data_IF_186469463982
#
_entry.id   IF_186469463982
#
_cell.length_a   1.000
_cell.length_b   1.000
_cell.length_c   1.000
_cell.angle_alpha   90.00
_cell.angle_beta   90.00
_cell.angle_gamma   90.00
#
_symmetry.space_group_name_H-M   'P 1'
#
loop_
_entity.id
_entity.type
_entity.pdbx_description
1 polymer ?
#
# COMPACT_ATOMS: atom_id res chain seq x y z
N UNK A 1 -23.59 -70.00 4.84
CA UNK A 1 -23.84 -67.99 5.17
C UNK A 1 -21.78 -67.42 4.87
N UNK A 2 -21.80 -66.64 3.84
CA UNK A 2 -20.95 -65.76 3.46
C UNK A 2 -20.77 -64.77 4.20
N UNK A 3 -19.60 -64.26 5.16
CA UNK A 3 -19.89 -62.62 5.40
C UNK A 3 -19.50 -61.77 3.99
N UNK A 4 -20.55 -61.00 3.94
CA UNK A 4 -20.66 -59.66 3.42
C UNK A 4 -19.22 -58.86 4.19
N UNK A 5 -18.45 -58.56 3.08
CA UNK A 5 -17.23 -57.40 3.42
C UNK A 5 -17.60 -56.24 3.22
N UNK A 6 -17.68 -55.23 4.68
CA UNK A 6 -18.55 -53.60 3.99
C UNK A 6 -16.86 -53.42 3.83
N UNK A 7 -16.61 -52.35 3.03
CA UNK A 7 -15.63 -51.53 2.47
C UNK A 7 -15.75 -50.16 2.58
N UNK A 8 -15.57 -49.50 3.77
CA UNK A 8 -15.74 -48.33 3.78
C UNK A 8 -14.84 -47.65 3.40
N UNK A 9 -15.43 -46.72 2.16
CA UNK A 9 -14.62 -45.81 1.73
C UNK A 9 -14.25 -44.85 2.81
N UNK A 10 -13.40 -44.09 3.12
CA UNK A 10 -13.39 -42.95 3.62
C UNK A 10 -13.08 -42.03 2.59
N UNK A 11 -13.79 -41.50 2.09
CA UNK A 11 -13.26 -39.92 1.54
C UNK A 11 -12.62 -38.98 2.70
N UNK A 12 -11.29 -38.84 1.83
CA UNK A 12 -10.84 -37.87 2.29
C UNK A 12 -10.72 -36.20 1.38
N UNK A 13 -11.14 -35.55 1.93
CA UNK A 13 -11.38 -34.21 1.52
C UNK A 13 -9.98 -33.42 2.02
N UNK A 14 -8.85 -33.41 0.84
CA UNK A 14 -8.23 -32.46 1.13
C UNK A 14 -8.87 -31.11 0.62
N UNK A 15 -9.10 -30.48 2.04
CA UNK A 15 -8.90 -29.00 1.40
C UNK A 15 -7.64 -28.47 1.03
N UNK A 16 -8.00 -28.38 0.04
CA UNK A 16 -6.58 -27.15 -0.72
C UNK A 16 -6.93 -25.69 -0.49
N UNK A 17 -6.17 -25.48 0.72
CA UNK A 17 -6.33 -24.40 0.87
C UNK A 17 -5.34 -23.51 -0.23
N UNK A 18 -6.32 -22.78 -1.08
CA UNK A 18 -5.46 -21.57 -2.41
C UNK A 18 -4.73 -20.59 -1.19
N UNK A 19 -3.62 -20.36 -1.23
CA UNK A 19 -2.95 -19.48 -0.93
C UNK A 19 -2.97 -18.43 -1.77
N UNK A 20 -3.29 -17.08 -2.15
CA UNK A 20 -2.66 -16.06 -2.68
C UNK A 20 -1.69 -15.85 -2.84
N UNK A 21 -1.16 -16.17 -4.13
CA UNK A 21 0.50 -16.10 -4.64
C UNK A 21 0.71 -14.34 -4.65
N UNK A 22 1.44 -14.17 -3.42
CA UNK A 22 1.94 -12.28 -3.76
C UNK A 22 2.53 -12.00 -5.17
N UNK A 23 2.27 -11.33 -5.70
CA UNK A 23 3.52 -11.03 -7.36
C UNK A 23 4.17 -9.70 -6.34
N UNK A 24 5.20 -10.33 -7.00
CA UNK A 24 6.68 -9.53 -6.84
C UNK A 24 6.70 -8.34 -7.92
N UNK A 25 7.74 -7.16 -7.72
CA UNK A 25 8.23 -5.89 -8.67
C UNK A 25 9.83 -5.27 -8.00
N UNK A 26 10.61 -5.62 -8.97
CA UNK A 26 11.77 -4.91 -8.14
C UNK A 26 12.04 -3.50 -8.79
N UNK A 27 12.94 -2.61 -8.54
CA UNK A 27 13.69 -1.68 -8.88
C UNK A 27 15.15 -1.15 -8.06
N UNK A 28 15.59 -0.43 -8.76
CA UNK A 28 17.24 -0.09 -8.82
C UNK A 28 17.04 1.36 -7.84
N UNK A 29 17.13 1.48 -6.28
CA UNK A 29 17.92 3.15 -5.92
C UNK A 29 18.57 3.75 -6.43
N UNK A 30 18.32 4.99 -6.06
CA UNK A 30 19.84 5.61 -6.75
C UNK A 30 21.00 5.74 -6.34
N UNK A 31 20.93 4.86 -5.26
CA UNK A 31 22.22 4.64 -4.49
C UNK A 31 22.95 2.88 -5.25
N UNK A 32 22.30 2.27 -5.94
CA UNK A 32 22.18 1.02 -5.95
C UNK A 32 22.01 -0.19 -6.02
N UNK A 33 20.96 -0.41 -4.42
CA UNK A 33 20.34 -1.24 -3.76
C UNK A 33 18.90 -1.60 -4.38
N UNK A 34 18.83 -2.61 -4.30
CA UNK A 34 17.01 -3.34 -4.87
C UNK A 34 16.43 -3.15 -3.87
N UNK A 35 15.42 -2.04 -4.28
CA UNK A 35 13.81 -2.84 -3.28
C UNK A 35 13.02 -3.59 -3.97
N UNK A 36 12.48 -4.66 -3.77
CA UNK A 36 11.73 -5.11 -4.14
C UNK A 36 10.35 -4.94 -3.32
N UNK A 37 9.05 -4.82 -3.91
CA UNK A 37 7.76 -4.62 -3.73
C UNK A 37 7.30 -5.93 -4.01
N UNK A 38 6.26 -6.49 -3.02
CA UNK A 38 5.50 -7.13 -2.64
C UNK A 38 3.78 -7.03 -2.76
N UNK A 39 3.20 -7.41 -3.55
CA UNK A 39 1.66 -6.35 -3.85
C UNK A 39 0.96 -8.05 -3.31
N UNK A 40 0.15 -7.29 -2.05
CA UNK A 40 -0.84 -8.38 -1.46
C UNK A 40 -1.84 -7.93 -2.05
N UNK A 41 -2.58 -7.22 -1.59
CA UNK A 41 -4.29 -6.88 -2.09
C UNK A 41 -4.64 -5.08 -1.86
N UNK A 42 -5.60 -4.75 -2.55
CA UNK A 42 -6.24 -3.62 -2.83
C UNK A 42 -5.12 -2.01 -2.97
N UNK A 43 -4.72 -1.74 -0.75
CA UNK A 43 -4.08 -0.80 -1.08
C UNK A 43 -2.66 -1.46 0.00
N UNK A 44 -2.74 -2.55 0.51
CA UNK A 44 -1.69 -3.32 1.33
C UNK A 44 -0.42 -3.48 0.31
N UNK A 45 0.79 -3.42 0.65
CA UNK A 45 1.61 -3.77 0.22
C UNK A 45 2.69 -3.86 0.79
N UNK A 46 4.10 -4.50 0.78
CA UNK A 46 5.77 -4.66 1.62
C UNK A 46 6.69 -4.17 0.76
N UNK A 47 7.54 -3.25 1.21
CA UNK A 47 8.89 -3.54 0.85
C UNK A 47 9.32 -4.43 1.06
N UNK A 48 11.38 -4.87 0.69
CA UNK A 48 12.02 -5.56 1.02
C UNK A 48 13.10 -4.19 0.85
N UNK A 49 14.24 -3.89 1.74
CA UNK A 49 15.18 -3.17 1.16
C UNK A 49 16.10 -3.05 2.38
N UNK A 50 17.00 -3.81 2.02
CA UNK A 50 18.52 -3.86 2.80
C UNK A 50 18.27 -4.69 3.69
N UNK A 51 17.83 -5.56 4.50
CA UNK A 51 17.13 -6.30 5.21
C UNK A 51 16.30 -6.00 6.20
N UNK A 52 15.47 -4.71 5.61
CA UNK A 52 14.54 -4.01 6.36
C UNK A 52 13.16 -4.45 5.84
N UNK A 53 11.72 -4.97 6.30
CA UNK A 53 10.84 -5.18 5.71
C UNK A 53 9.61 -3.62 6.07
N UNK A 54 9.28 -3.75 5.30
CA UNK A 54 8.41 -1.75 5.42
C UNK A 54 6.97 -1.93 4.75
N UNK A 55 6.04 -1.94 5.49
CA UNK A 55 4.32 -2.66 5.23
C UNK A 55 3.45 -1.45 4.87
N UNK A 56 2.93 -1.13 3.97
CA UNK A 56 2.31 -0.03 4.16
C UNK A 56 0.46 -0.60 4.50
N UNK A 57 -0.45 0.05 4.83
CA UNK A 57 -2.25 -0.30 4.83
C UNK A 57 -2.13 -1.66 4.76
N UNK A 58 -1.61 -2.95 6.10
CA UNK A 58 -1.84 -3.91 6.26
C UNK A 58 -3.04 -4.39 5.97
N UNK A 59 -4.32 -5.17 5.82
CA UNK A 59 -5.33 -5.36 5.85
C UNK A 59 -5.70 -6.90 5.04
N UNK A 60 -6.54 -7.62 5.85
CA UNK A 60 -6.62 -9.03 5.02
C UNK A 60 -8.65 -8.89 4.77
N UNK A 61 -8.66 -8.66 3.41
CA UNK A 61 -10.10 -9.21 2.77
C UNK A 61 -9.72 -10.71 1.85
N UNK A 62 -8.96 -10.67 1.19
CA UNK A 62 -9.02 -12.22 0.55
C UNK A 62 -8.34 -13.42 0.76
N UNK A 63 -8.02 -13.47 2.22
CA UNK A 63 -7.41 -15.00 3.08
C UNK A 63 -6.23 -15.11 2.98
N UNK A 64 -5.76 -14.02 2.72
CA UNK A 64 -3.98 -13.70 3.16
C UNK A 64 -3.75 -14.53 4.29
N UNK A 65 -2.68 -15.33 4.48
CA UNK A 65 -2.29 -15.51 6.16
C UNK A 65 -0.88 -15.07 6.26
N UNK A 66 -1.32 -13.33 6.74
CA UNK A 66 -0.04 -12.69 7.40
C UNK A 66 0.85 -13.33 8.09
N UNK A 67 0.67 -14.92 8.90
CA UNK A 67 1.64 -15.38 10.29
C UNK A 67 2.79 -15.96 8.59
N UNK A 68 2.26 -16.28 7.74
CA UNK A 68 3.44 -16.67 6.61
C UNK A 68 4.19 -15.91 6.13
N UNK A 69 3.81 -14.34 6.17
CA UNK A 69 4.75 -13.15 5.62
C UNK A 69 5.95 -12.95 6.66
N UNK A 70 6.88 -12.07 6.33
CA UNK A 70 7.85 -11.74 7.28
C UNK A 70 7.30 -10.46 8.33
N UNK A 71 8.08 -10.44 8.86
CA UNK A 71 7.60 -9.67 10.36
C UNK A 71 8.49 -8.35 9.94
N UNK A 72 7.36 -7.70 9.87
CA UNK A 72 7.55 -5.85 9.79
C UNK A 72 8.72 -5.24 10.84
N UNK A 73 9.40 -4.59 10.29
CA UNK A 73 10.57 -3.38 10.95
C UNK A 73 9.45 -2.32 10.84
N UNK A 74 9.03 -2.21 9.80
CA UNK A 74 8.41 -0.64 9.80
C UNK A 74 6.79 -0.67 9.41
N UNK A 75 5.94 0.19 9.85
CA UNK A 75 4.65 -0.29 8.93
C UNK A 75 3.89 1.33 9.20
N UNK A 76 3.81 1.44 7.68
CA UNK A 76 2.69 2.87 7.56
C UNK A 76 1.63 2.95 7.55
N UNK A 77 0.68 3.43 8.33
CA UNK A 77 -0.69 3.61 8.19
C UNK A 77 -1.73 4.83 7.69
N UNK A 78 -2.17 4.60 6.85
CA UNK A 78 -2.45 5.88 6.18
C UNK A 78 -3.60 7.32 7.26
N UNK A 79 -4.81 6.27 7.24
CA UNK A 79 -5.84 6.16 7.86
C UNK A 79 -6.30 5.01 8.65
N UNK A 80 -7.44 5.00 9.19
CA UNK A 80 -8.03 4.26 10.51
C UNK A 80 -9.57 3.53 9.40
N UNK A 81 -9.54 3.88 7.85
CA UNK A 81 -10.79 2.77 7.48
C UNK A 81 -10.19 1.41 7.71
N UNK A 82 -11.88 0.47 7.44
CA UNK A 82 -11.24 -0.84 7.50
C UNK A 82 -10.59 -1.40 6.54
N UNK A 83 -10.59 -1.11 5.21
CA UNK A 83 -9.42 -1.47 4.34
C UNK A 83 -7.83 -1.06 4.11
N UNK A 84 -7.77 -0.41 4.82
CA UNK A 84 -6.22 0.02 5.27
C UNK A 84 -5.53 0.09 6.45
N UNK A 85 -6.90 -0.29 7.78
CA UNK A 85 -6.38 -1.01 9.07
C UNK A 85 -7.02 -1.56 9.78
N UNK A 86 -6.62 -3.25 10.22
CA UNK A 86 -6.81 -4.28 10.52
C UNK A 86 -5.68 -4.46 11.58
N UNK A 87 -6.00 -4.57 12.95
CA UNK A 87 -5.39 -4.62 14.07
C UNK A 87 -4.96 -6.28 14.38
N UNK A 88 -5.79 -7.19 13.80
CA UNK A 88 -5.25 -8.23 13.75
C UNK A 88 -4.13 -8.84 13.12
N UNK A 89 -4.35 -8.16 11.54
CA UNK A 89 -3.02 -8.60 10.65
C UNK A 89 -1.68 -7.90 11.17
N UNK A 90 -1.78 -6.75 11.81
CA UNK A 90 -0.64 -5.67 12.51
C UNK A 90 -0.41 -6.68 13.74
N UNK A 91 -1.17 -7.52 14.51
CA UNK A 91 -0.63 -8.22 14.82
C UNK A 91 0.00 -9.22 15.17
N UNK A 92 0.05 -9.49 14.02
CA UNK A 92 0.31 -11.28 13.03
C UNK A 92 1.22 -10.91 12.25
N UNK A 93 1.84 -9.37 12.30
CA UNK A 93 3.42 -8.98 11.30
C UNK A 93 4.09 -8.47 12.31
N UNK A 94 3.66 -8.01 13.30
CA UNK A 94 4.24 -7.47 14.46
C UNK A 94 5.05 -7.59 15.51
N UNK A 95 6.59 -7.35 15.86
CA UNK A 95 7.43 -7.68 17.05
C UNK A 95 7.14 -6.71 17.70
N UNK A 96 7.58 -6.50 19.17
CA UNK A 96 8.03 -5.45 20.09
C UNK A 96 9.06 -4.50 19.42
N UNK A 97 9.96 -4.60 18.43
CA UNK A 97 10.70 -4.12 17.79
C UNK A 97 10.18 -3.25 16.73
N UNK A 98 9.02 -3.77 16.29
CA UNK A 98 8.16 -3.08 14.95
C UNK A 98 8.06 -1.51 15.16
N UNK A 99 8.30 -0.54 14.70
CA UNK A 99 8.03 1.34 14.22
C UNK A 99 6.69 0.95 13.49
N UNK A 100 6.44 1.92 14.34
CA UNK A 100 4.47 2.63 13.59
C UNK A 100 4.73 3.90 13.15
N UNK A 101 4.34 4.28 11.94
CA UNK A 101 3.95 5.80 11.77
C UNK A 101 2.40 6.02 10.93
N UNK A 102 1.54 6.75 11.69
CA UNK A 102 0.50 7.03 11.24
C UNK A 102 -0.26 8.42 11.96
N UNK A 103 -1.96 8.50 11.62
CA UNK A 103 -2.54 9.52 11.81
C UNK A 103 -2.61 9.96 13.11
N UNK A 104 -3.39 10.53 13.76
CA UNK A 104 -4.09 10.95 15.21
C UNK A 104 -4.98 9.98 15.05
N UNK A 105 -6.14 9.43 13.95
CA UNK A 105 -7.31 8.61 14.21
C UNK A 105 -6.83 7.29 14.29
N UNK A 106 -5.88 6.58 13.94
CA UNK A 106 -4.96 5.49 13.65
C UNK A 106 -4.60 4.95 15.14
N UNK A 107 -3.66 6.38 15.78
CA UNK A 107 -2.61 6.18 16.96
C UNK A 107 -3.95 5.82 18.64
N UNK A 108 -5.10 6.46 18.22
CA UNK A 108 -6.13 6.58 19.07
C UNK A 108 -6.62 5.19 19.12
N UNK A 109 -6.94 4.39 17.83
CA UNK A 109 -6.94 2.98 18.22
C UNK A 109 -5.78 1.75 18.25
N UNK A 110 -4.60 2.22 17.58
CA UNK A 110 -3.62 1.61 17.99
C UNK A 110 -2.88 1.22 19.41
N UNK A 111 -2.75 2.88 19.89
CA UNK A 111 -2.25 3.19 21.01
C UNK A 111 -1.01 2.94 20.71
N UNK A 112 -0.35 3.09 20.12
CA UNK A 112 1.17 2.98 19.80
C UNK A 112 1.87 3.84 18.84
N UNK A 113 2.91 4.02 18.39
CA UNK A 113 3.66 4.33 17.43
C UNK A 113 3.75 6.01 17.10
N UNK A 114 4.68 6.18 16.49
CA UNK A 114 4.71 8.22 15.92
C UNK A 114 2.98 8.51 14.90
N UNK A 115 2.76 9.41 16.03
CA UNK A 115 1.99 10.27 15.11
C UNK A 115 2.69 11.12 14.13
N UNK A 116 2.36 11.34 13.00
CA UNK A 116 2.82 12.54 12.42
C UNK A 116 1.57 13.43 11.78
N UNK A 117 1.41 14.61 11.71
CA UNK A 117 0.65 15.41 10.66
C UNK A 117 1.36 15.31 9.59
N UNK A 118 0.26 16.16 8.97
CA UNK A 118 0.56 16.64 7.37
C UNK A 118 1.71 17.76 6.81
N UNK A 119 3.14 17.29 6.60
CA UNK A 119 4.18 18.29 6.45
C UNK A 119 4.77 17.60 7.53
N UNK A 120 4.86 17.11 8.86
CA UNK A 120 5.76 16.53 9.49
C UNK A 120 6.89 15.56 9.12
N UNK A 121 8.13 15.43 9.49
CA UNK A 121 9.35 14.88 8.69
C UNK A 121 9.58 14.40 9.86
N UNK A 122 10.06 13.05 9.61
CA UNK A 122 11.66 12.35 10.36
C UNK A 122 12.09 11.24 9.22
N UNK A 123 12.70 10.29 10.02
CA UNK A 123 13.80 9.13 10.23
C UNK A 123 13.63 8.63 10.87
N UNK A 124 13.97 6.71 10.16
CA UNK A 124 13.94 6.15 10.96
C UNK A 124 14.98 4.92 10.14
N UNK A 125 16.09 4.38 10.59
CA UNK A 125 17.70 3.35 10.34
C UNK A 125 17.68 3.92 8.79
N UNK A 126 17.28 2.93 7.87
CA UNK A 126 17.75 3.19 6.59
C UNK A 126 16.88 3.78 5.49
N UNK A 127 15.68 4.20 6.18
CA UNK A 127 14.44 5.48 5.60
C UNK A 127 15.27 6.87 5.70
N UNK A 128 16.03 7.50 4.77
CA UNK A 128 16.47 8.29 5.15
C UNK A 128 16.06 9.84 5.20
N UNK A 129 14.51 9.58 4.62
CA UNK A 129 13.10 10.50 5.10
C UNK A 129 11.83 9.91 5.48
N UNK A 130 11.34 10.33 6.09
CA UNK A 130 9.59 10.24 6.28
C UNK A 130 8.94 11.54 6.10
N UNK A 131 8.48 11.87 4.91
CA UNK A 131 7.23 12.90 5.05
C UNK A 131 6.40 12.43 4.91
N UNK A 132 5.32 12.74 5.92
CA UNK A 132 3.96 12.72 5.49
C UNK A 132 3.26 13.75 4.72
N UNK A 133 2.41 13.65 4.31
CA UNK A 133 1.83 14.48 3.06
C UNK A 133 0.05 14.08 3.10
N UNK A 134 -0.49 15.38 2.63
CA UNK A 134 -1.89 15.39 2.82
C UNK A 134 -2.79 14.21 1.80
N UNK A 135 -3.52 13.78 2.40
CA UNK A 135 -4.57 12.48 1.59
C UNK A 135 -5.71 12.67 1.89
N UNK A 136 -7.01 13.49 1.10
CA UNK A 136 -7.85 13.60 1.12
C UNK A 136 -8.56 13.55 -0.55
N UNK A 137 -10.14 13.61 -0.09
CA UNK A 137 -10.95 13.78 -1.67
C UNK A 137 -11.03 15.25 -1.80
N UNK A 138 -10.80 15.97 -2.66
CA UNK A 138 -10.39 17.10 -3.26
C UNK A 138 -12.08 17.65 -3.94
N UNK A 139 -13.31 16.74 -4.53
CA UNK A 139 -14.37 17.18 -5.29
C UNK A 139 -15.09 16.97 -4.79
N UNK A 140 -15.89 17.61 -4.65
CA UNK A 140 -17.49 18.21 -4.20
C UNK A 140 -18.18 17.01 -3.58
N UNK A 141 -18.46 16.84 -2.74
CA UNK A 141 -19.44 16.16 -1.74
C UNK A 141 -18.88 14.70 -1.66
N UNK A 142 -17.27 14.64 -2.10
CA UNK A 142 -16.25 13.24 -1.53
C UNK A 142 -15.65 13.84 -0.49
N UNK A 143 -15.33 14.71 -0.07
CA UNK A 143 -14.68 15.10 1.14
C UNK A 143 -15.52 14.35 2.96
N UNK A 144 -16.02 14.04 2.20
CA UNK A 144 -16.90 12.87 3.50
C UNK A 144 -16.59 11.32 3.62
N UNK A 145 -15.99 11.49 2.41
CA UNK A 145 -14.96 9.70 3.22
C UNK A 145 -13.87 10.28 3.09
N UNK A 146 -13.34 10.94 2.37
CA UNK A 146 -11.48 11.50 2.91
C UNK A 146 -11.33 13.02 3.19
N UNK A 147 -11.60 13.21 3.97
CA UNK A 147 -11.77 14.99 4.83
C UNK A 147 -10.35 15.57 4.75
N UNK A 148 -9.75 16.99 4.65
CA UNK A 148 -8.88 17.11 4.72
C UNK A 148 -8.28 17.75 5.86
N UNK A 149 -6.71 17.32 5.73
CA UNK A 149 -6.27 17.16 6.87
C UNK A 149 -6.61 16.32 8.16
N UNK A 150 -7.29 15.27 7.71
CA UNK A 150 -7.28 13.81 9.01
C UNK A 150 -6.17 12.71 8.28
N UNK A 151 -5.97 12.62 7.41
CA UNK A 151 -5.20 11.43 6.72
C UNK A 151 -4.13 11.95 6.11
N UNK A 152 -3.16 10.78 5.90
CA UNK A 152 -1.61 11.19 5.39
C UNK A 152 -1.78 10.13 4.11
N UNK A 153 -0.57 10.59 3.06
CA UNK A 153 -0.04 10.13 2.52
C UNK A 153 1.53 9.97 2.91
N UNK A 154 2.32 9.28 2.91
CA UNK A 154 3.68 9.46 2.94
C UNK A 154 4.92 9.47 1.57
N UNK A 155 5.39 10.03 1.74
CA UNK A 155 7.28 10.35 0.94
C UNK A 155 7.99 10.00 1.80
N UNK A 156 8.38 8.71 1.60
CA UNK A 156 9.49 7.78 2.13
C UNK A 156 11.26 7.73 0.40
N UNK A 157 12.25 8.11 1.33
CA UNK A 157 13.19 7.69 1.23
C UNK A 157 14.28 6.61 1.40
N UNK A 158 14.48 5.83 0.25
CA UNK A 158 14.93 4.02 0.31
C UNK A 158 16.36 4.54 -0.36
N UNK A 159 17.55 4.20 -0.25
CA UNK A 159 19.01 4.93 -1.21
C UNK A 159 19.01 5.72 -1.87
N UNK A 160 18.49 6.98 -1.31
CA UNK A 160 18.28 8.59 -2.51
C UNK A 160 16.96 8.07 -3.40
N UNK A 161 15.92 7.42 -3.26
CA UNK A 161 14.89 6.97 -4.19
C UNK A 161 13.84 7.58 -3.33
N UNK A 162 12.88 8.21 -3.65
CA UNK A 162 11.92 8.82 -3.36
C UNK A 162 10.01 8.19 -3.67
N UNK A 163 9.39 7.37 -2.80
CA UNK A 163 8.49 6.56 -2.97
C UNK A 163 7.21 7.49 -2.38
N UNK A 164 6.28 7.34 -3.37
CA UNK A 164 5.36 8.08 -2.74
C UNK A 164 3.95 7.18 -2.50
N UNK A 165 3.54 7.30 -0.88
CA UNK A 165 2.24 6.18 -0.45
C UNK A 165 1.63 6.94 -0.35
N UNK A 166 0.53 6.74 -0.96
CA UNK A 166 -0.49 7.98 -1.05
C UNK A 166 -1.59 7.75 0.16
N UNK A 167 -2.03 6.51 0.64
CA UNK A 167 -3.25 6.32 1.18
C UNK A 167 -4.77 6.57 0.19
N UNK A 168 -5.40 7.10 0.80
CA UNK A 168 -7.07 7.33 -0.28
C UNK A 168 -7.09 8.44 -0.76
N UNK A 169 -6.63 8.85 -1.65
CA UNK A 169 -7.07 10.68 -2.40
C UNK A 169 -7.63 11.05 -3.41
N UNK A 170 -8.02 11.63 -4.09
CA UNK A 170 -7.81 12.49 -5.23
C UNK A 170 -6.73 12.96 -6.16
N UNK A 171 -6.58 13.60 -7.03
CA UNK A 171 -5.65 14.19 -7.49
C UNK A 171 -5.74 15.94 -6.63
N UNK A 172 -4.78 16.25 -5.86
CA UNK A 172 -4.78 17.37 -4.81
C UNK A 172 -4.09 18.51 -5.87
N UNK A 173 -4.39 19.38 -5.23
CA UNK A 173 -3.25 20.47 -5.18
C UNK A 173 -1.82 20.46 -4.47
N UNK A 174 -1.90 19.82 -3.72
CA UNK A 174 -0.30 19.64 -2.94
C UNK A 174 0.29 18.87 -3.70
N UNK A 175 -0.06 17.74 -4.32
CA UNK A 175 0.92 17.51 -5.26
C UNK A 175 1.95 18.06 -6.47
N UNK A 176 1.42 19.35 -6.48
CA UNK A 176 2.31 19.99 -6.72
C UNK A 176 3.59 20.08 -6.71
N UNK A 177 3.95 20.08 -4.82
CA UNK A 177 4.70 20.12 -4.07
C UNK A 177 5.40 19.13 -4.16
N UNK A 178 5.34 17.89 -4.29
CA UNK A 178 6.43 16.32 -4.32
C UNK A 178 6.92 16.35 -4.73
N UNK A 179 8.28 16.65 -4.59
CA UNK A 179 9.26 17.31 -5.53
C UNK A 179 10.09 15.72 -5.56
N UNK A 180 10.51 15.96 -7.07
CA UNK A 180 11.60 14.49 -7.42
C UNK A 180 11.33 12.94 -6.82
N UNK A 181 9.82 12.73 -7.06
CA UNK A 181 9.39 11.65 -6.98
C UNK A 181 9.87 10.39 -8.10
N UNK A 182 10.32 9.36 -7.24
CA UNK A 182 10.82 8.79 -8.79
C UNK A 182 9.97 7.23 -8.69
N UNK A 183 9.15 7.00 -7.59
CA UNK A 183 7.85 5.76 -7.79
C UNK A 183 6.74 6.12 -6.95
N UNK A 184 5.83 6.33 -7.45
CA UNK A 184 4.25 6.53 -7.01
C UNK A 184 3.30 5.06 -6.69
N UNK A 185 2.63 5.30 -6.02
CA UNK A 185 1.28 4.16 -5.74
C UNK A 185 0.21 5.51 -6.21
N UNK A 186 -0.84 4.90 -6.54
CA UNK A 186 -1.92 5.94 -6.69
C UNK A 186 -3.06 5.36 -7.00
N UNK A 187 -4.02 5.66 -6.14
CA UNK A 187 -5.30 5.04 -5.73
C UNK A 187 -6.34 5.22 -6.93
N UNK A 188 -7.31 4.08 -7.51
CA UNK A 188 -7.61 4.60 -8.65
C UNK A 188 -9.41 3.99 -8.39
N UNK A 189 -10.36 4.14 -7.37
CA UNK A 189 -11.38 3.38 -7.23
C UNK A 189 -12.78 4.71 -6.95
N UNK A 190 -13.29 5.10 -7.87
CA UNK A 190 -14.43 6.00 -7.73
C UNK A 190 -15.27 4.95 -7.03
N UNK A 191 -16.45 5.81 -6.04
CA UNK A 191 -15.99 7.43 -5.40
C UNK A 191 -15.59 7.23 -4.34
N UNK A 192 -14.35 7.00 -4.33
CA UNK A 192 -13.63 6.83 -3.00
C UNK A 192 -11.85 7.46 -3.27
N UNK A 193 -11.43 7.12 -4.37
CA UNK A 193 -10.28 7.80 -4.54
C UNK A 193 -10.63 8.16 -6.35
N UNK A 194 -8.97 8.30 -7.05
CA UNK A 194 -9.36 8.41 -8.26
C UNK A 194 -10.04 8.32 -9.36
N UNK A 195 -10.29 9.00 -10.34
CA UNK A 195 -10.58 8.49 -11.62
C UNK A 195 -9.60 8.24 -12.18
N UNK A 196 -9.45 7.51 -13.24
CA UNK A 196 -8.46 7.35 -14.28
C UNK A 196 -7.82 8.68 -14.81
N UNK A 197 -8.24 9.39 -15.45
CA UNK A 197 -8.52 10.91 -15.31
C UNK A 197 -7.45 11.85 -14.51
N UNK A 198 -7.96 11.30 -12.68
CA UNK A 198 -7.43 12.43 -12.33
C UNK A 198 -5.80 11.30 -12.17
N UNK A 199 -6.23 10.83 -11.90
CA UNK A 199 -4.74 9.46 -11.60
C UNK A 199 -3.63 10.03 -13.24
N UNK A 200 -4.19 9.83 -13.93
CA UNK A 200 -3.41 10.83 -15.13
C UNK A 200 -2.79 12.43 -14.53
N UNK A 201 -3.55 13.48 -13.84
CA UNK A 201 -3.17 14.17 -14.10
C UNK A 201 -2.80 14.35 -12.88
N UNK A 202 -2.74 13.21 -11.60
CA UNK A 202 -1.58 13.52 -10.67
C UNK A 202 -0.56 12.59 -10.91
N UNK A 203 0.10 11.74 -11.83
CA UNK A 203 0.89 11.09 -12.42
C UNK A 203 1.98 12.60 -13.34
N UNK A 204 0.80 13.35 -14.02
CA UNK A 204 1.71 14.01 -14.64
C UNK A 204 1.98 15.53 -13.85
N UNK A 205 1.65 15.46 -12.53
CA UNK A 205 1.92 16.65 -11.83
C UNK A 205 3.06 15.96 -11.08
N UNK A 206 3.24 14.91 -10.50
CA UNK A 206 4.20 14.58 -9.58
C UNK A 206 5.62 13.65 -10.33
N UNK A 207 5.18 13.66 -11.57
CA UNK A 207 6.55 12.88 -12.55
C UNK A 207 7.31 11.90 -12.23
N UNK A 208 6.62 10.56 -11.69
CA UNK A 208 7.14 9.22 -10.98
C UNK A 208 7.97 9.19 -12.41
N UNK A 209 8.88 8.14 -11.94
CA UNK A 209 9.93 7.30 -13.06
C UNK A 209 8.82 6.27 -13.22
N UNK A 210 8.33 5.73 -12.19
CA UNK A 210 7.52 4.49 -11.79
C UNK A 210 6.45 4.71 -11.48
N UNK A 211 4.54 4.34 -11.77
CA UNK A 211 3.68 4.52 -11.49
C UNK A 211 2.96 2.92 -11.41
N UNK A 212 2.74 2.66 -9.98
CA UNK A 212 1.83 1.79 -9.86
C UNK A 212 0.44 1.54 -9.33
N UNK A 213 -0.44 1.37 -10.02
CA UNK A 213 -2.18 1.85 -9.36
C UNK A 213 -2.33 0.67 -8.50
N UNK A 214 -2.87 0.98 -7.39
CA UNK A 214 -3.72 0.66 -6.39
C UNK A 214 -4.75 1.04 -6.50
N UNK A 215 -5.46 0.27 -5.38
CA UNK A 215 -7.12 0.15 -4.90
C UNK A 215 -7.94 0.31 -6.33
N UNK A 216 -7.57 -0.36 -7.42
CA UNK A 216 -8.30 -0.37 -8.53
C UNK A 216 -9.23 -1.40 -8.32
N UNK A 217 -9.96 -2.21 -7.60
CA UNK A 217 -10.81 -3.40 -7.83
C UNK A 217 -10.66 -3.57 -9.45
N UNK A 218 -12.05 -3.18 -10.24
CA UNK A 218 -12.50 -3.48 -11.11
C UNK A 218 -12.64 -2.72 -12.35
N UNK A 219 -11.68 -1.09 -12.04
CA UNK A 219 -11.39 -0.52 -12.65
C UNK A 219 -10.55 -0.84 -14.05
N UNK A 220 -11.44 -0.21 -15.40
CA UNK A 220 -10.29 -0.27 -16.41
C UNK A 220 -9.21 0.79 -16.11
N UNK A 221 -7.97 0.38 -16.34
CA UNK A 221 -6.64 1.13 -16.19
C UNK A 221 -6.28 1.10 -17.70
N UNK A 222 -6.80 1.11 -18.65
CA UNK A 222 -6.18 1.38 -20.26
C UNK A 222 -5.98 2.89 -20.07
N UNK A 223 -6.23 3.62 -19.65
CA UNK A 223 -6.65 4.55 -19.81
C UNK A 223 -4.83 5.12 -19.36
N UNK A 224 -4.15 4.55 -18.41
CA UNK A 224 -3.05 5.09 -17.97
C UNK A 224 -1.99 4.45 -18.91
N UNK A 225 -2.15 4.18 -20.44
CA UNK A 225 -1.06 4.12 -21.28
C UNK A 225 -0.14 5.24 -21.78
N UNK A 226 -0.97 6.52 -21.91
CA UNK A 226 -0.82 7.67 -21.87
C UNK A 226 0.34 8.38 -21.82
N UNK A 227 0.58 7.67 -20.48
CA UNK A 227 1.77 7.84 -19.61
C UNK A 227 3.24 7.41 -19.89
N UNK A 228 2.53 6.90 -20.58
CA UNK A 228 4.14 6.48 -21.47
C UNK A 228 4.94 7.65 -22.42
N UNK A 229 3.59 8.53 -23.33
CA UNK A 229 4.06 10.10 -23.78
C UNK A 229 4.95 10.70 -22.99
N UNK A 230 4.53 10.54 -21.60
CA UNK A 230 5.09 11.50 -20.47
C UNK A 230 6.25 10.68 -19.84
N UNK A 231 7.09 9.54 -20.52
CA UNK A 231 8.00 9.05 -20.01
C UNK A 231 8.03 8.38 -18.12
N UNK A 232 6.51 7.79 -17.88
CA UNK A 232 6.50 7.64 -16.76
C UNK A 232 5.93 5.82 -17.36
N UNK A 233 6.41 4.95 -16.44
CA UNK A 233 6.64 3.64 -16.65
C UNK A 233 5.24 2.88 -15.88
N UNK A 234 4.47 2.49 -16.42
CA UNK A 234 3.11 2.24 -16.13
C UNK A 234 3.28 0.69 -15.49
N UNK A 235 3.44 -0.05 -14.27
CA UNK A 235 3.64 -0.87 -14.13
C UNK A 235 2.31 -1.62 -13.30
N UNK A 236 1.50 -2.45 -13.83
CA UNK A 236 0.36 -3.08 -13.46
C UNK A 236 0.00 -4.34 -12.30
N UNK A 237 0.13 -4.48 -11.15
CA UNK A 237 0.12 -5.93 -10.58
C UNK A 237 -1.43 -6.20 -9.93
N UNK A 238 -1.66 -7.32 -10.00
CA UNK A 238 -2.78 -8.04 -9.17
C UNK A 238 -3.03 -7.60 -7.77
N UNK A 239 -4.05 -6.57 -7.35
CA UNK A 239 -4.02 -6.26 -6.27
C UNK A 239 -5.45 -6.60 -5.36
#
# INVERSE_FOLDING_TARGET
MRPLLSILFSLFIMNQTFTKTIETDSFQTKNGETVTVHFIQHASFYFTFDGMTIYADPVNYEGVDYKTLPKADVIFITHDHYDHFDKNVIADISTSNTVFFCNETVNKELQTGTVLQNWDETKYEKITNILAVPSYNSSEGRDMYHPTGRDNGYIITLGGTKIYIPGDCEDMPEMAEFKDIDVAFLPINQPYTMTVEQAINAAKTIKPKILYPIHYSDTDLKGLEVLKEDGIEVRIFKM
#
